data_IF_037217742621
#
_entry.id   IF_037217742621
#
_cell.length_a   1.000
_cell.length_b   1.000
_cell.length_c   1.000
_cell.angle_alpha   90.00
_cell.angle_beta   90.00
_cell.angle_gamma   90.00
#
_symmetry.space_group_name_H-M   'P 1'
#
loop_
_entity.id
_entity.type
_entity.pdbx_description
1 polymer ?
#
# COMPACT_ATOMS: atom_id res chain seq x y z
N UNK A 1 -21.19 33.19 -20.62
CA UNK A 1 -20.42 32.27 -19.70
C UNK A 1 -20.59 31.45 -18.73
N UNK A 2 -19.80 30.41 -19.42
CA UNK A 2 -19.96 29.06 -18.12
C UNK A 2 -20.05 29.09 -16.66
N UNK A 3 -20.84 29.02 -15.69
CA UNK A 3 -20.77 29.16 -14.45
C UNK A 3 -20.69 27.62 -13.77
N UNK A 4 -20.19 26.90 -14.80
CA UNK A 4 -19.74 25.69 -13.90
C UNK A 4 -18.06 25.61 -13.07
N UNK A 5 -18.18 25.91 -12.12
CA UNK A 5 -16.62 25.89 -11.32
C UNK A 5 -15.77 24.04 -11.71
N UNK A 6 -14.75 23.78 -12.28
CA UNK A 6 -14.73 21.84 -12.33
C UNK A 6 -14.18 22.16 -10.50
N UNK A 7 -14.22 20.88 -10.38
CA UNK A 7 -14.14 20.30 -9.05
C UNK A 7 -12.87 20.57 -8.66
N UNK A 8 -12.75 21.16 -7.92
CA UNK A 8 -10.87 21.49 -8.00
C UNK A 8 -10.73 19.96 -6.75
N UNK A 9 -9.50 19.52 -7.43
CA UNK A 9 -9.19 18.21 -6.57
C UNK A 9 -8.56 18.03 -5.04
N UNK A 10 -9.17 17.61 -4.34
CA UNK A 10 -9.10 17.57 -3.20
C UNK A 10 -7.06 16.86 -2.86
N UNK A 11 -6.56 17.82 -1.79
CA UNK A 11 -4.91 17.47 -1.50
C UNK A 11 -5.25 16.52 -0.44
N UNK A 12 -5.25 15.32 -1.01
CA UNK A 12 -5.29 14.15 -0.05
C UNK A 12 -3.84 13.63 0.28
N UNK A 13 -3.25 13.70 1.55
CA UNK A 13 -2.42 12.89 1.77
C UNK A 13 -2.28 11.55 2.13
N UNK A 14 -2.10 10.29 1.49
CA UNK A 14 -1.82 9.26 1.66
C UNK A 14 -0.94 8.49 2.38
N UNK A 15 -1.01 8.28 3.61
CA UNK A 15 -0.03 7.78 4.70
C UNK A 15 -0.14 6.25 4.68
N UNK A 16 1.32 5.74 4.13
CA UNK A 16 1.57 3.69 4.04
C UNK A 16 2.43 3.46 4.20
N UNK A 17 2.30 2.67 5.81
CA UNK A 17 3.32 1.63 6.21
C UNK A 17 3.84 0.19 4.78
N UNK A 18 2.93 0.03 4.13
CA UNK A 18 3.43 -1.02 3.17
C UNK A 18 4.79 -0.76 2.76
N UNK A 19 5.22 0.18 2.63
CA UNK A 19 6.51 0.57 1.70
C UNK A 19 7.55 0.26 2.80
N UNK A 20 7.50 0.37 3.80
CA UNK A 20 8.48 -0.19 5.30
C UNK A 20 8.56 -1.00 5.52
N UNK A 21 6.90 -2.10 5.51
CA UNK A 21 6.99 -3.22 5.93
C UNK A 21 7.85 -4.59 4.91
N UNK A 22 7.48 -3.92 3.53
CA UNK A 22 8.03 -4.69 2.67
C UNK A 22 9.84 -4.31 2.33
N UNK A 23 10.20 -3.53 2.94
CA UNK A 23 11.66 -3.03 3.64
C UNK A 23 12.00 -3.95 4.69
N UNK A 24 11.39 -4.04 5.81
CA UNK A 24 11.35 -5.05 6.75
C UNK A 24 11.40 -6.48 6.52
N UNK A 25 10.42 -7.07 5.70
CA UNK A 25 10.54 -8.31 5.48
C UNK A 25 11.25 -8.78 4.71
N UNK A 26 12.16 -8.24 3.39
CA UNK A 26 13.38 -8.32 2.83
C UNK A 26 14.36 -7.86 3.70
N UNK A 27 14.80 -7.06 4.47
CA UNK A 27 15.55 -7.79 6.36
C UNK A 27 15.53 -8.36 6.52
N UNK A 28 14.26 -9.08 6.91
CA UNK A 28 14.30 -10.37 7.71
C UNK A 28 14.43 -11.97 7.14
N UNK A 29 14.51 -11.56 5.44
CA UNK A 29 14.87 -12.66 4.80
C UNK A 29 16.18 -12.68 4.54
N UNK A 30 16.90 -11.84 4.79
CA UNK A 30 19.02 -11.74 4.69
C UNK A 30 19.18 -12.64 5.24
N UNK A 31 18.71 -13.08 6.94
CA UNK A 31 18.47 -13.49 7.91
C UNK A 31 17.46 -15.14 8.02
N UNK A 32 16.72 -15.36 7.28
CA UNK A 32 15.68 -16.40 8.07
C UNK A 32 16.17 -17.47 7.63
N UNK A 33 16.40 -18.72 8.94
CA UNK A 33 16.17 -20.18 9.09
C UNK A 33 15.07 -20.50 7.79
N UNK A 34 15.68 -22.19 7.52
CA UNK A 34 14.80 -22.46 6.01
C UNK A 34 13.33 -22.65 6.76
N UNK A 35 13.27 -23.09 7.90
CA UNK A 35 11.64 -23.06 8.75
C UNK A 35 10.65 -21.79 8.35
N UNK A 36 11.54 -20.73 8.60
CA UNK A 36 10.96 -19.08 8.59
C UNK A 36 10.47 -18.70 6.94
N UNK A 37 11.91 -18.78 6.43
CA UNK A 37 11.44 -18.50 5.02
C UNK A 37 10.44 -18.08 4.22
N UNK A 38 9.84 -19.61 3.96
CA UNK A 38 8.66 -19.73 3.44
C UNK A 38 7.81 -19.02 3.88
N UNK A 39 7.32 -19.00 4.77
CA UNK A 39 6.49 -17.83 5.85
C UNK A 39 6.50 -16.33 5.18
N UNK A 40 8.16 -16.09 5.16
CA UNK A 40 8.62 -14.58 5.07
C UNK A 40 8.66 -14.24 3.54
N UNK A 41 8.61 -15.22 2.84
CA UNK A 41 8.73 -14.72 1.34
C UNK A 41 7.31 -14.90 0.69
N UNK A 42 6.02 -15.56 1.37
CA UNK A 42 4.71 -15.64 1.34
C UNK A 42 4.33 -14.18 1.82
N UNK A 43 4.45 -13.65 2.91
CA UNK A 43 4.41 -12.23 3.98
C UNK A 43 4.72 -11.16 2.92
N UNK A 44 5.93 -11.10 1.89
CA UNK A 44 6.62 -10.56 1.23
C UNK A 44 5.88 -10.06 -0.11
N UNK A 45 5.07 -11.46 -0.65
CA UNK A 45 4.77 -11.03 -2.02
C UNK A 45 3.52 -10.44 -1.49
N UNK A 46 2.79 -11.32 -0.46
CA UNK A 46 1.62 -10.55 -0.10
C UNK A 46 1.10 -8.63 0.34
N UNK A 47 2.55 -7.99 0.59
CA UNK A 47 3.46 -6.79 1.41
C UNK A 47 3.28 -5.89 -0.21
N UNK A 48 3.61 -6.41 -1.03
CA UNK A 48 4.20 -6.16 -2.40
C UNK A 48 3.06 -6.10 -2.88
N UNK A 49 1.77 -6.84 -3.48
CA UNK A 49 0.63 -6.85 -3.95
C UNK A 49 0.11 -5.40 -3.19
N UNK A 50 0.27 -5.43 -2.02
CA UNK A 50 -0.87 -4.34 -1.19
C UNK A 50 0.40 -2.96 -1.49
N UNK A 51 1.25 -2.90 -1.23
CA UNK A 51 2.04 -1.49 -1.76
C UNK A 51 2.36 -0.72 -2.58
N UNK A 52 2.03 -1.98 -4.25
CA UNK A 52 1.87 -1.52 -5.66
C UNK A 52 0.33 -1.18 -5.90
N UNK A 53 -0.53 -1.16 -4.83
CA UNK A 53 -1.79 -0.54 -5.01
C UNK A 53 -2.30 0.88 -5.16
N UNK A 54 -2.96 1.49 -6.48
CA UNK A 54 -3.14 2.74 -6.60
C UNK A 54 -3.37 3.50 -5.92
N UNK A 55 -3.29 4.87 -5.36
CA UNK A 55 -3.86 5.92 -4.32
C UNK A 55 -5.29 5.76 -4.46
N UNK A 56 -5.31 5.97 -5.85
CA UNK A 56 -7.30 6.25 -6.06
C UNK A 56 -8.22 5.01 -5.59
N UNK A 57 -7.59 4.09 -6.33
CA UNK A 57 -8.37 2.40 -5.05
C UNK A 57 -8.67 2.60 -3.79
N UNK A 58 -7.25 2.81 -3.17
CA UNK A 58 -7.29 2.59 -1.65
C UNK A 58 -8.50 3.82 -1.00
N UNK A 59 -8.01 5.49 -1.77
CA UNK A 59 -9.10 6.59 -1.35
C UNK A 59 -10.74 5.73 -1.77
N UNK A 60 -10.98 5.40 -3.20
CA UNK A 60 -11.99 4.57 -3.39
C UNK A 60 -12.62 3.74 -2.14
N UNK A 61 -12.17 2.70 -1.74
CA UNK A 61 -12.11 1.71 -0.35
C UNK A 61 -12.45 2.82 0.98
N UNK A 62 -11.83 3.24 1.31
CA UNK A 62 -12.11 4.11 2.50
C UNK A 62 -13.09 4.97 2.87
N UNK A 63 -13.30 5.84 1.70
CA UNK A 63 -14.15 6.48 1.33
C UNK A 63 -15.92 5.49 1.31
N UNK A 64 -15.61 4.21 0.92
CA UNK A 64 -16.92 3.69 0.32
C UNK A 64 -17.16 2.53 1.65
N UNK A 65 -15.95 2.68 2.16
CA UNK A 65 -16.47 1.71 4.19
C UNK A 65 -16.88 2.47 4.86
N UNK A 66 -17.20 3.77 4.53
CA UNK A 66 -17.58 5.28 5.90
C UNK A 66 -19.12 5.08 5.94
#
# INVERSE_FOLDING_TARGET
MSMFRKPQPLAVLVLRDAPDVVAGLRRALESATDAERPGLERALALAEDSAARPDAELRGRWVRQR
#
